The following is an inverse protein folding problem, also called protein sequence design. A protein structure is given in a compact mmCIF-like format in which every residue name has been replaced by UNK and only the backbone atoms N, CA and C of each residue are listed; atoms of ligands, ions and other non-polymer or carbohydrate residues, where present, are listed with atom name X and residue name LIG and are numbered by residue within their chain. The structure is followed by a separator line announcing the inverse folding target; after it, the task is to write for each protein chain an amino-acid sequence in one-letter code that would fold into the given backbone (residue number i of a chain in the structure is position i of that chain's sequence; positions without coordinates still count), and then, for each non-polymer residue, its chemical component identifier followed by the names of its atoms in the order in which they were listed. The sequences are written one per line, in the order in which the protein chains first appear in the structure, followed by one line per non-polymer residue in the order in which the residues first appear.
data_IF_583777669860
#
_entry.id   IF_583777669860
#
_cell.length_a   1.000
_cell.length_b   1.000
_cell.length_c   1.000
_cell.angle_alpha   90.00
_cell.angle_beta   90.00
_cell.angle_gamma   90.00
#
_symmetry.space_group_name_H-M   'P 1'
#
loop_
_entity.id
_entity.type
_entity.pdbx_description
1 polymer ?
#
# COMPACT_ATOMS: atom_id res chain seq x y z
N UNK A 1 -13.69 -3.13 12.11
CA UNK A 1 -14.12 -2.96 10.92
C UNK A 1 -12.76 -3.29 9.90
N UNK A 2 -12.12 -4.23 9.39
CA UNK A 2 -11.02 -4.49 8.92
C UNK A 2 -10.38 -3.14 7.83
N UNK A 3 -8.95 -2.95 8.10
CA UNK A 3 -8.88 -1.60 6.69
C UNK A 3 -9.48 -2.07 5.79
N UNK A 4 -9.62 -1.25 5.11
CA UNK A 4 -10.51 -1.97 3.46
C UNK A 4 -8.76 -1.44 2.48
N UNK A 5 -7.97 -2.76 2.24
CA UNK A 5 -7.26 -2.60 1.32
C UNK A 5 -7.90 -2.71 -0.29
N UNK A 6 -8.21 -1.75 -0.66
CA UNK A 6 -8.37 -1.44 -1.83
C UNK A 6 -7.45 -2.07 -2.50
N UNK A 7 -8.49 -3.11 -3.73
CA UNK A 7 -6.93 -3.51 -4.38
C UNK A 7 -7.79 -3.76 -5.85
N UNK A 8 -7.40 -3.19 -7.09
CA UNK A 8 -5.98 -2.59 -7.47
C UNK A 8 -5.22 -1.75 -7.07
N UNK A 9 -4.20 -1.49 -6.20
CA UNK A 9 -3.63 0.02 -5.55
C UNK A 9 -2.76 0.48 -6.96
N UNK A 10 -2.89 1.48 -6.82
CA UNK A 10 -1.80 2.13 -7.66
C UNK A 10 -1.02 3.58 -7.25
N UNK A 11 0.50 3.20 -7.15
CA UNK A 11 1.33 4.34 -6.74
C UNK A 11 0.46 6.01 -7.66
N UNK A 12 0.14 6.91 -6.92
CA UNK A 12 0.31 8.09 -7.75
C UNK A 12 1.14 8.83 -8.25
N UNK A 13 2.24 8.79 -7.87
CA UNK A 13 3.68 8.70 -7.97
C UNK A 13 4.44 8.39 -9.49
N UNK A 14 4.70 7.19 -9.14
CA UNK A 14 5.32 6.60 -10.30
C UNK A 14 4.65 5.82 -11.06
N UNK A 15 3.12 5.42 -10.78
CA UNK A 15 2.21 4.42 -11.85
C UNK A 15 1.91 2.62 -11.27
N UNK A 16 3.11 2.60 -10.19
CA UNK A 16 3.44 1.21 -9.99
C UNK A 16 1.81 0.42 -9.37
N UNK A 17 1.49 -0.73 -9.57
CA UNK A 17 0.44 -1.07 -9.28
C UNK A 17 0.45 -2.09 -8.55
N UNK A 18 -0.18 -2.53 -7.57
CA UNK A 18 -0.38 -3.91 -6.81
C UNK A 18 -1.81 -4.35 -7.05
N UNK A 19 -2.10 -5.37 -7.25
CA UNK A 19 -3.37 -5.78 -7.76
C UNK A 19 -3.60 -7.10 -6.73
N UNK A 20 -2.67 -7.82 -6.03
CA UNK A 20 -2.95 -8.50 -4.73
C UNK A 20 -2.48 -7.71 -3.04
N UNK A 21 -2.98 -8.09 -2.14
CA UNK A 21 -2.37 -7.84 -1.13
C UNK A 21 -0.25 -8.59 -0.46
N UNK A 22 -0.35 -9.13 -1.27
CA UNK A 22 1.42 -9.36 -0.98
C UNK A 22 1.72 -8.54 -1.90
N UNK A 23 1.93 -8.21 -3.16
CA UNK A 23 2.11 -7.02 -4.21
C UNK A 23 2.16 -5.83 -3.50
N UNK A 24 1.17 -5.84 -2.79
CA UNK A 24 0.83 -4.40 -2.23
C UNK A 24 1.79 -4.06 -1.04
N UNK A 25 2.24 -5.13 -0.07
CA UNK A 25 3.26 -5.55 1.33
C UNK A 25 4.21 -5.52 0.15
N UNK A 26 4.86 -5.73 -0.89
CA UNK A 26 6.20 -6.35 -1.24
C UNK A 26 6.47 -4.27 -2.05
N UNK A 27 5.61 -4.11 -2.61
CA UNK A 27 5.80 -2.75 -3.45
C UNK A 27 5.27 -1.44 -2.40
N UNK A 28 4.47 -1.39 -1.53
CA UNK A 28 3.94 -0.14 -1.08
C UNK A 28 4.46 -0.38 0.43
N UNK A 29 4.04 -1.67 1.14
CA UNK A 29 4.14 -2.19 2.60
C UNK A 29 2.80 -1.66 3.42
N UNK A 30 2.82 -2.09 4.06
CA UNK A 30 1.72 -1.85 5.54
C UNK A 30 1.69 -0.54 6.10
N UNK A 31 0.88 -0.13 6.86
CA UNK A 31 1.39 0.63 8.10
C UNK A 31 0.39 0.40 9.41
N UNK A 32 0.84 0.25 10.35
CA UNK A 32 0.13 -0.17 11.37
C UNK A 32 -0.13 1.25 12.59
N UNK A 33 -1.34 1.02 12.70
CA UNK A 33 -2.14 2.54 13.77
C UNK A 33 -2.76 1.27 14.93
N UNK A 34 -2.69 2.06 15.81
CA UNK A 34 -3.85 1.51 16.55
C UNK A 34 -4.76 0.58 16.64
N UNK A 35 -5.62 1.04 15.87
CA UNK A 35 -6.68 -0.19 15.65
C UNK A 35 -6.49 -0.71 13.97
N UNK A 36 -5.62 -1.10 13.50
CA UNK A 36 -5.50 -1.65 12.32
C UNK A 36 -4.43 -1.53 11.48
N UNK A 37 -4.20 -2.80 10.53
CA UNK A 37 -2.93 -2.88 9.54
C UNK A 37 -3.81 -1.76 8.20
N UNK A 38 -3.45 -0.77 7.70
CA UNK A 38 -3.81 -0.24 6.18
C UNK A 38 -2.71 0.07 5.37
N UNK A 39 -3.28 0.21 4.18
CA UNK A 39 -2.29 0.16 2.87
C UNK A 39 -1.91 1.64 2.98
N UNK A 40 -0.44 2.07 1.99
CA UNK A 40 0.28 3.45 2.02
C UNK A 40 -0.49 3.78 1.06
N UNK A 41 -1.07 5.32 0.70
CA UNK A 41 -0.61 5.54 -0.71
C UNK A 41 0.11 5.34 -1.70
N UNK A 42 1.47 5.53 -1.20
CA UNK A 42 2.95 6.06 -2.16
C UNK A 42 3.60 4.47 -1.84
N UNK A 43 4.03 3.89 -3.17
CA UNK A 43 5.20 2.90 -2.63
C UNK A 43 6.56 2.88 -1.88
N UNK A 44 7.17 2.09 -2.13
CA UNK A 44 7.97 2.18 -0.96
C UNK A 44 9.02 3.00 -1.88
N UNK A 45 9.61 2.97 -2.69
CA UNK A 45 10.42 3.58 -3.45
C UNK A 45 10.19 4.97 -3.34
N UNK A 46 8.74 5.64 -4.04
CA UNK A 46 8.32 6.83 -3.97
C UNK A 46 8.61 7.46 -2.33
N UNK A 47 8.22 6.57 -1.28
CA UNK A 47 8.81 6.88 -0.06
C UNK A 47 10.01 7.25 0.63
N UNK A 48 10.54 6.50 0.00
CA UNK A 48 12.14 6.44 0.22
C UNK A 48 13.42 7.36 -0.39
N UNK A 49 11.96 8.24 -1.24
CA UNK A 49 12.79 8.96 -2.11
C UNK A 49 13.71 10.24 -1.20
#
# INVERSE_FOLDING_TARGET
MSGKIDLPHKCPKCGKVAKTQKELEDKFGYRTKNEGITNQSHCKECRKG
#
